data_IF_580267668692
#
_entry.id   IF_580267668692
#
_cell.length_a   1.000
_cell.length_b   1.000
_cell.length_c   1.000
_cell.angle_alpha   90.00
_cell.angle_beta   90.00
_cell.angle_gamma   90.00
#
_symmetry.space_group_name_H-M   'P 1'
#
loop_
_entity.id
_entity.type
_entity.pdbx_description
1 polymer ?
#
# COMPACT_ATOMS: atom_id res chain seq x y z
N UNK A 1 6.78 -20.35 44.23
CA UNK A 1 6.54 -21.09 42.90
C UNK A 1 7.18 -20.43 41.61
N UNK A 2 7.87 -20.40 40.47
CA UNK A 2 8.21 -19.82 39.61
C UNK A 2 7.49 -19.98 38.64
N UNK A 3 7.17 -18.78 37.77
CA UNK A 3 5.79 -19.08 36.85
C UNK A 3 6.09 -18.54 35.55
N UNK A 4 7.45 -18.62 35.28
CA UNK A 4 7.84 -17.76 33.94
C UNK A 4 8.39 -18.74 32.92
N UNK A 5 7.12 -19.14 32.42
CA UNK A 5 6.90 -20.72 31.34
C UNK A 5 5.86 -20.13 30.20
N UNK A 6 6.32 -20.03 29.60
CA UNK A 6 4.95 -20.30 27.89
C UNK A 6 5.02 -21.45 27.46
N UNK A 7 4.10 -22.33 27.12
CA UNK A 7 4.14 -23.50 26.82
C UNK A 7 4.92 -23.32 25.40
N UNK A 8 5.56 -24.97 25.90
CA UNK A 8 6.67 -24.96 24.72
C UNK A 8 6.14 -24.82 23.26
N UNK A 9 5.01 -25.60 23.25
CA UNK A 9 4.06 -26.07 21.77
C UNK A 9 4.14 -24.09 21.10
N UNK A 10 3.98 -23.35 21.99
CA UNK A 10 3.55 -21.82 21.30
C UNK A 10 5.32 -21.33 21.18
N UNK A 11 6.22 -21.64 22.15
CA UNK A 11 7.50 -21.44 21.39
C UNK A 11 8.09 -21.88 20.23
N UNK A 12 8.07 -22.92 20.07
CA UNK A 12 7.94 -24.19 18.91
C UNK A 12 7.41 -23.24 17.18
N UNK A 13 5.92 -22.63 17.55
CA UNK A 13 4.64 -22.25 16.49
C UNK A 13 6.08 -20.83 16.00
N UNK A 14 6.13 -20.26 16.76
CA UNK A 14 7.15 -18.91 17.07
C UNK A 14 8.44 -18.97 15.88
N UNK A 15 9.05 -19.84 16.37
CA UNK A 15 10.44 -20.13 15.76
C UNK A 15 10.39 -20.91 14.44
N UNK A 16 8.80 -22.08 14.03
CA UNK A 16 8.50 -22.54 12.71
C UNK A 16 8.02 -20.79 12.07
N UNK A 17 7.71 -20.37 12.49
CA UNK A 17 7.08 -18.80 11.65
C UNK A 17 7.94 -17.87 11.49
N UNK A 18 9.36 -17.89 12.24
CA UNK A 18 10.19 -17.19 11.82
C UNK A 18 11.26 -17.46 11.25
N UNK A 19 11.46 -18.77 10.56
CA UNK A 19 12.10 -19.78 10.09
C UNK A 19 11.26 -19.75 8.67
N UNK A 20 10.40 -19.31 8.21
CA UNK A 20 10.28 -19.46 6.87
C UNK A 20 9.66 -17.80 6.84
N UNK A 21 10.27 -16.76 7.55
CA UNK A 21 11.04 -15.53 6.96
C UNK A 21 11.96 -15.33 6.16
N UNK A 22 12.35 -14.85 5.00
CA UNK A 22 13.53 -14.14 3.79
C UNK A 22 13.80 -13.15 3.86
N UNK A 23 12.88 -11.90 4.25
CA UNK A 23 13.18 -11.20 3.67
C UNK A 23 12.55 -9.94 5.33
N UNK A 24 13.16 -8.60 5.33
CA UNK A 24 13.07 -8.22 6.29
C UNK A 24 11.16 -7.85 6.50
N UNK A 25 10.57 -7.56 5.50
CA UNK A 25 9.10 -7.55 5.32
C UNK A 25 8.54 -8.68 6.01
N UNK A 26 9.08 -9.94 5.51
CA UNK A 26 8.40 -11.56 6.08
C UNK A 26 8.71 -11.08 7.37
N UNK A 27 9.68 -10.72 8.11
CA UNK A 27 9.78 -10.41 9.67
C UNK A 27 8.81 -9.79 9.96
N UNK A 28 8.30 -8.35 10.01
CA UNK A 28 7.87 -7.66 9.92
C UNK A 28 6.36 -8.22 10.14
N UNK A 29 5.79 -8.75 8.68
CA UNK A 29 4.93 -9.39 8.85
C UNK A 29 4.13 -10.50 9.74
N UNK A 30 4.98 -11.57 10.10
CA UNK A 30 5.44 -12.75 10.93
C UNK A 30 5.45 -11.86 12.31
N UNK A 31 5.77 -11.06 12.48
CA UNK A 31 5.90 -10.06 14.02
C UNK A 31 4.05 -9.64 14.64
N UNK A 32 3.72 -8.93 13.26
CA UNK A 32 2.56 -8.75 13.59
C UNK A 32 1.44 -9.61 14.09
N UNK A 33 1.49 -10.68 12.81
CA UNK A 33 0.57 -11.83 13.16
C UNK A 33 0.21 -12.71 14.15
N UNK A 34 1.94 -12.92 14.38
CA UNK A 34 2.04 -13.91 15.99
C UNK A 34 1.85 -13.02 17.13
N UNK A 35 2.21 -11.18 17.01
CA UNK A 35 1.59 -10.72 18.29
C UNK A 35 -0.10 -10.79 18.47
N UNK A 36 -0.45 -10.38 17.25
CA UNK A 36 -2.25 -10.40 16.95
C UNK A 36 -2.70 -11.85 17.44
N UNK A 37 -1.87 -13.43 17.17
CA UNK A 37 -2.39 -14.66 17.35
C UNK A 37 -2.33 -14.83 19.17
N UNK A 38 -1.19 -14.13 19.73
CA UNK A 38 -0.73 -14.96 21.16
C UNK A 38 -1.51 -13.99 22.05
N UNK A 39 -2.10 -12.26 21.95
CA UNK A 39 -2.72 -11.80 22.46
C UNK A 39 -3.77 -12.36 22.27
N UNK A 40 -4.70 -12.46 21.73
CA UNK A 40 -5.76 -13.06 21.73
C UNK A 40 -5.85 -14.16 22.04
N UNK A 41 -5.44 -15.27 22.20
CA UNK A 41 -5.09 -16.49 23.15
C UNK A 41 -4.73 -16.22 24.28
N UNK A 42 -4.17 -14.65 24.98
CA UNK A 42 -4.11 -15.03 26.36
C UNK A 42 -5.52 -14.43 26.33
N UNK A 43 -5.98 -13.24 25.93
CA UNK A 43 -7.47 -12.66 26.12
C UNK A 43 -8.30 -14.08 26.15
N UNK A 44 -8.38 -14.83 25.68
CA UNK A 44 -9.54 -15.78 25.44
C UNK A 44 -9.26 -16.98 26.71
N UNK A 45 -8.39 -17.00 27.46
CA UNK A 45 -7.68 -18.07 28.40
C UNK A 45 -7.15 -19.56 27.46
N UNK A 46 -7.04 -19.02 26.20
CA UNK A 46 -6.95 -20.37 25.66
C UNK A 46 -5.50 -20.73 25.38
N UNK A 47 -4.47 -19.94 25.75
CA UNK A 47 -2.90 -19.65 25.72
C UNK A 47 -2.16 -20.86 25.72
N UNK A 48 -2.71 -21.74 26.74
CA UNK A 48 -2.21 -23.24 27.32
C UNK A 48 -2.68 -24.37 26.77
N UNK A 49 -3.96 -24.00 25.88
CA UNK A 49 -4.80 -25.59 25.61
C UNK A 49 -5.00 -25.55 24.47
N UNK A 50 -4.81 -23.96 23.37
CA UNK A 50 -4.22 -24.33 22.17
C UNK A 50 -2.94 -25.22 21.55
N UNK A 51 -3.63 -25.77 20.55
CA UNK A 51 -2.78 -26.74 20.14
C UNK A 51 -1.48 -26.04 19.09
N UNK A 52 -0.58 -25.54 19.76
CA UNK A 52 0.36 -24.44 18.59
C UNK A 52 1.43 -25.30 18.11
N UNK A 53 1.91 -26.77 18.09
CA UNK A 53 2.35 -27.39 17.05
C UNK A 53 1.67 -28.06 15.72
N UNK A 54 -0.16 -27.95 15.92
CA UNK A 54 -0.21 -27.86 14.93
C UNK A 54 -1.29 -26.57 13.94
N UNK A 55 -0.92 -25.79 14.83
CA UNK A 55 -1.39 -23.88 14.20
C UNK A 55 -0.35 -24.25 12.71
N UNK A 56 -1.38 -23.55 12.16
CA UNK A 56 -0.88 -23.15 10.57
C UNK A 56 0.10 -22.32 10.30
N UNK A 57 0.76 -21.97 9.62
CA UNK A 57 1.92 -21.29 9.61
C UNK A 57 1.32 -19.94 8.71
N UNK A 58 1.74 -18.65 8.61
CA UNK A 58 1.27 -17.20 7.89
C UNK A 58 1.75 -17.29 6.73
N UNK A 59 0.74 -17.62 5.73
CA UNK A 59 0.52 -18.35 4.30
C UNK A 59 1.27 -17.41 3.44
N UNK A 60 1.53 -15.76 3.58
CA UNK A 60 1.79 -14.72 2.91
C UNK A 60 2.78 -14.37 2.59
N UNK A 61 4.00 -14.78 3.36
CA UNK A 61 5.75 -14.90 3.23
C UNK A 61 5.85 -15.66 2.42
N UNK A 62 7.28 -14.91 1.49
CA UNK A 62 7.56 -14.75 0.39
C UNK A 62 8.06 -15.99 -0.22
N UNK A 63 6.78 -17.02 -1.20
CA UNK A 63 7.40 -18.35 -1.68
C UNK A 63 8.61 -17.82 -2.31
N UNK A 64 9.64 -18.25 -2.10
CA UNK A 64 10.64 -18.93 -3.02
C UNK A 64 10.35 -19.56 -4.64
N UNK A 65 9.77 -18.95 -5.38
CA UNK A 65 10.29 -19.64 -6.65
C UNK A 65 11.18 -19.83 -7.19
N UNK A 66 12.05 -20.66 -7.29
CA UNK A 66 12.79 -21.75 -7.41
C UNK A 66 12.82 -21.70 -8.60
N UNK A 67 13.74 -20.60 -9.72
CA UNK A 67 14.02 -21.11 -11.10
C UNK A 67 15.64 -21.49 -11.19
N UNK A 68 15.27 -22.43 -11.64
CA UNK A 68 16.98 -22.82 -11.70
C UNK A 68 17.76 -22.55 -12.40
N UNK A 69 19.65 -22.68 -12.23
CA UNK A 69 20.69 -22.40 -12.98
C UNK A 69 20.56 -22.51 -14.63
N UNK A 70 21.96 -21.78 -15.26
CA UNK A 70 22.27 -21.81 -16.13
C UNK A 70 21.74 -20.65 -17.10
N UNK A 71 22.71 -19.96 -17.61
CA UNK A 71 23.71 -20.29 -17.91
C UNK A 71 24.27 -18.27 -17.65
N UNK A 72 26.15 -18.54 -17.66
CA UNK A 72 26.46 -17.40 -17.49
C UNK A 72 26.91 -16.93 -18.23
N UNK A 73 26.69 -15.06 -18.53
CA UNK A 73 27.78 -14.77 -19.60
C UNK A 73 27.97 -13.30 -19.06
N UNK A 74 29.01 -13.09 -18.08
CA UNK A 74 29.77 -11.93 -17.79
C UNK A 74 30.04 -11.00 -19.01
N UNK A 75 29.46 -9.95 -18.77
CA UNK A 75 29.17 -8.49 -19.74
C UNK A 75 29.69 -7.45 -19.22
N UNK A 76 30.55 -6.84 -19.19
CA UNK A 76 31.19 -5.75 -18.52
C UNK A 76 30.47 -4.38 -18.66
N UNK A 77 30.33 -3.28 -18.33
CA UNK A 77 29.79 -1.91 -18.60
C UNK A 77 30.80 -1.25 -19.09
N UNK A 78 30.49 -0.79 -20.42
CA UNK A 78 31.39 0.50 -20.99
C UNK A 78 29.91 1.38 -20.90
N UNK A 79 30.72 2.98 -20.79
CA UNK A 79 29.49 3.43 -20.56
C UNK A 79 29.43 4.63 -22.03
N UNK A 80 28.06 4.81 -22.55
CA UNK A 80 27.76 5.87 -23.50
C UNK A 80 27.08 7.22 -23.03
N UNK A 81 27.53 8.29 -24.08
CA UNK A 81 27.08 9.46 -23.90
C UNK A 81 25.76 10.47 -23.34
N UNK A 82 25.76 11.28 -22.85
CA UNK A 82 24.80 12.16 -22.24
C UNK A 82 24.65 13.18 -23.49
N UNK A 83 23.41 13.50 -24.15
CA UNK A 83 23.08 14.82 -24.78
C UNK A 83 22.58 15.61 -23.26
N UNK A 84 22.49 17.21 -23.97
CA UNK A 84 22.35 18.15 -23.03
C UNK A 84 21.10 18.62 -22.65
N UNK A 85 20.78 18.90 -21.20
CA UNK A 85 19.52 19.39 -20.99
C UNK A 85 19.65 20.46 -20.24
N UNK A 86 19.37 21.74 -20.41
CA UNK A 86 18.93 23.14 -19.43
C UNK A 86 19.69 23.13 -17.87
N UNK A 87 20.66 24.19 -17.47
CA UNK A 87 21.11 24.34 -16.71
C UNK A 87 20.73 24.75 -15.18
N UNK A 88 19.44 25.51 -15.83
CA UNK A 88 18.79 26.40 -14.94
C UNK A 88 17.77 25.89 -13.75
N UNK A 89 17.50 24.97 -13.72
CA UNK A 89 16.57 23.83 -12.66
C UNK A 89 17.48 23.15 -11.36
N UNK A 90 19.11 23.11 -11.75
CA UNK A 90 19.43 22.17 -10.63
C UNK A 90 20.28 22.94 -9.38
N UNK A 91 20.24 24.42 -9.72
CA UNK A 91 20.78 24.89 -8.82
C UNK A 91 20.20 25.24 -7.44
N UNK A 92 19.14 25.23 -7.57
CA UNK A 92 18.22 25.40 -6.40
C UNK A 92 17.61 24.35 -5.39
N UNK A 93 18.02 22.82 -5.96
CA UNK A 93 17.92 21.62 -5.29
C UNK A 93 19.52 21.50 -4.84
N UNK A 94 20.51 22.05 -5.09
CA UNK A 94 21.94 21.87 -4.96
C UNK A 94 22.56 22.11 -3.55
N UNK A 95 21.59 23.60 -3.68
CA UNK A 95 22.26 24.21 -2.47
C UNK A 95 21.74 23.90 -1.35
N UNK A 96 20.39 23.49 -1.17
CA UNK A 96 19.24 22.94 -0.01
C UNK A 96 19.77 21.61 0.34
N UNK A 97 20.59 20.76 -0.47
CA UNK A 97 21.08 19.79 -0.46
C UNK A 97 22.75 20.01 0.42
N UNK A 98 23.59 20.90 0.45
CA UNK A 98 24.40 20.98 0.92
C UNK A 98 24.61 21.47 2.03
N UNK A 99 23.53 22.91 2.04
CA UNK A 99 22.91 23.40 3.85
C UNK A 99 22.72 22.08 4.39
N UNK A 100 22.10 21.35 3.89
CA UNK A 100 21.83 20.14 4.76
C UNK A 100 23.10 19.15 5.30
N UNK A 101 24.00 19.05 4.34
CA UNK A 101 25.41 18.50 4.36
C UNK A 101 26.33 19.59 5.27
N UNK A 102 25.96 20.84 5.32
CA UNK A 102 27.45 21.82 6.27
C UNK A 102 26.87 21.55 7.56
N UNK A 103 25.69 21.02 8.14
CA UNK A 103 24.50 20.87 9.81
C UNK A 103 25.51 20.12 10.39
N UNK A 104 26.45 18.99 9.65
CA UNK A 104 26.90 17.85 10.59
C UNK A 104 28.54 17.75 10.52
N UNK A 105 29.25 19.32 9.72
CA UNK A 105 30.44 19.39 10.04
C UNK A 105 30.93 19.78 11.26
N UNK A 106 31.01 20.53 12.08
CA UNK A 106 31.42 21.69 13.33
C UNK A 106 30.67 21.07 14.14
N UNK A 107 31.11 19.85 15.12
CA UNK A 107 32.00 20.10 16.17
C UNK A 107 32.13 18.91 16.90
N UNK A 108 33.36 18.24 17.42
CA UNK A 108 34.24 17.84 17.90
C UNK A 108 34.12 16.70 19.38
N UNK A 109 34.60 15.30 19.07
CA UNK A 109 34.45 14.90 20.29
C UNK A 109 33.07 14.26 20.73
N UNK A 110 32.38 13.21 19.99
CA UNK A 110 31.30 12.23 20.70
C UNK A 110 31.18 10.41 19.74
N UNK A 111 31.21 10.00 20.59
CA UNK A 111 30.98 8.20 19.98
C UNK A 111 31.02 7.96 19.11
N UNK A 112 31.28 6.98 18.56
CA UNK A 112 30.49 6.74 16.98
C UNK A 112 29.04 6.72 17.03
N UNK A 113 28.25 7.09 15.93
CA UNK A 113 26.95 6.51 16.12
C UNK A 113 26.41 5.38 16.34
N UNK A 114 25.59 5.13 17.16
CA UNK A 114 24.91 3.70 17.00
C UNK A 114 23.94 3.55 15.78
N UNK A 115 23.81 2.75 14.81
CA UNK A 115 22.96 2.32 14.18
C UNK A 115 21.91 2.80 14.63
N UNK A 116 20.78 3.69 14.00
CA UNK A 116 19.61 3.41 14.43
C UNK A 116 18.58 2.19 14.14
N UNK A 117 18.46 1.74 15.33
CA UNK A 117 17.57 0.51 14.85
C UNK A 117 16.10 1.03 15.50
N UNK A 118 15.07 0.64 14.82
CA UNK A 118 13.67 0.49 15.24
C UNK A 118 13.44 -0.59 16.01
N UNK A 119 12.53 0.04 16.86
CA UNK A 119 12.63 -0.74 18.66
C UNK A 119 11.99 -2.20 17.59
N UNK A 120 11.75 -2.63 16.86
CA UNK A 120 11.60 -4.35 16.25
C UNK A 120 12.93 -4.55 16.17
N UNK A 121 13.79 -4.04 15.34
CA UNK A 121 15.57 -3.95 15.74
C UNK A 121 16.32 -4.17 16.95
N UNK A 122 15.76 -3.77 17.43
CA UNK A 122 15.90 -3.15 19.08
C UNK A 122 15.73 -4.63 19.97
N UNK A 123 14.46 -5.87 19.66
CA UNK A 123 14.16 -6.74 19.78
C UNK A 123 14.59 -7.96 19.32
N UNK A 124 15.07 -6.99 17.89
CA UNK A 124 16.24 -8.32 16.96
C UNK A 124 17.26 -8.30 17.74
N UNK A 125 18.14 -7.64 18.12
CA UNK A 125 19.26 -7.24 18.84
C UNK A 125 19.79 -8.14 19.64
N UNK A 126 18.69 -7.68 21.26
CA UNK A 126 18.63 -9.12 22.13
C UNK A 126 18.23 -10.15 22.05
N UNK A 127 17.24 -10.63 20.83
CA UNK A 127 16.99 -12.10 21.14
C UNK A 127 17.79 -13.11 19.49
N UNK A 128 18.96 -12.45 19.15
CA UNK A 128 20.55 -12.41 18.31
C UNK A 128 21.32 -12.80 19.20
N UNK A 129 21.95 -12.16 19.98
CA UNK A 129 22.85 -11.91 21.24
C UNK A 129 23.01 -13.44 21.60
N UNK A 130 23.95 -14.15 21.15
CA UNK A 130 24.67 -15.55 21.08
C UNK A 130 24.85 -15.31 22.56
N UNK A 131 24.42 -14.41 23.52
CA UNK A 131 25.01 -14.24 24.95
C UNK A 131 23.79 -13.78 25.31
N UNK A 132 22.80 -14.33 26.39
CA UNK A 132 22.31 -14.32 27.40
C UNK A 132 21.32 -14.61 28.06
N UNK A 133 21.34 -14.60 29.35
CA UNK A 133 20.87 -15.07 30.59
C UNK A 133 19.01 -15.47 30.59
N UNK A 134 18.42 -16.37 30.84
CA UNK A 134 17.35 -17.18 30.46
C UNK A 134 16.18 -16.43 31.19
N UNK A 135 16.28 -15.53 31.82
CA UNK A 135 15.46 -14.63 33.36
C UNK A 135 15.29 -13.16 33.08
N UNK A 136 15.54 -12.92 31.88
CA UNK A 136 15.51 -11.13 31.23
C UNK A 136 14.30 -10.60 29.99
N UNK A 137 13.86 -12.36 29.78
CA UNK A 137 12.57 -11.64 28.80
C UNK A 137 11.11 -11.03 29.71
N UNK A 138 11.13 -9.91 29.90
CA UNK A 138 9.68 -9.24 30.51
C UNK A 138 8.89 -8.91 29.79
N UNK A 139 7.82 -10.20 29.07
CA UNK A 139 6.94 -9.93 27.81
C UNK A 139 5.94 -9.14 28.77
N UNK A 140 5.99 -8.86 29.85
CA UNK A 140 4.52 -8.12 30.22
C UNK A 140 4.62 -6.47 29.82
N UNK A 141 5.45 -6.16 29.31
CA UNK A 141 5.91 -4.77 28.87
C UNK A 141 5.74 -5.03 26.87
N UNK A 142 5.40 -6.17 26.39
CA UNK A 142 4.97 -6.07 24.94
C UNK A 142 3.59 -5.46 24.84
N UNK A 143 2.31 -5.78 25.94
CA UNK A 143 0.69 -5.47 25.71
C UNK A 143 0.86 -3.76 26.47
N UNK A 144 1.09 -2.75 25.33
CA UNK A 144 0.73 -1.30 25.34
C UNK A 144 -0.94 -0.95 25.29
N UNK A 145 -1.28 -1.28 26.58
CA UNK A 145 -2.85 -0.46 26.72
C UNK A 145 -2.70 0.80 26.44
N UNK A 146 -3.04 1.50 25.60
CA UNK A 146 -2.83 3.15 25.58
C UNK A 146 -3.78 3.66 26.78
N UNK A 147 -3.73 5.21 27.34
CA UNK A 147 -4.14 5.78 28.31
C UNK A 147 -4.82 6.92 27.96
N UNK A 148 -4.28 7.78 27.52
CA UNK A 148 -4.36 9.00 26.35
C UNK A 148 -5.94 8.70 26.16
N UNK A 149 -6.65 10.07 26.51
CA UNK A 149 -8.15 10.34 26.67
C UNK A 149 -7.90 11.52 25.63
N UNK A 150 -7.32 11.97 25.00
CA UNK A 150 -7.58 13.16 23.76
C UNK A 150 -8.39 12.26 22.87
N UNK A 151 -8.97 12.99 22.32
CA UNK A 151 -10.17 12.46 20.86
C UNK A 151 -9.47 12.81 19.86
N UNK A 152 -8.48 13.61 19.69
CA UNK A 152 -8.11 14.48 18.67
C UNK A 152 -6.36 14.22 18.85
N UNK A 153 -5.82 13.93 17.54
CA UNK A 153 -4.44 13.19 18.09
C UNK A 153 -3.60 13.26 16.54
N UNK A 154 -2.40 14.20 16.63
CA UNK A 154 -2.13 14.10 15.58
C UNK A 154 -0.97 12.90 14.78
N UNK A 155 -0.94 12.49 13.97
CA UNK A 155 -0.99 10.90 13.22
C UNK A 155 1.18 11.42 13.56
N UNK A 156 1.74 10.79 14.19
CA UNK A 156 3.35 10.47 14.38
C UNK A 156 3.85 9.54 13.34
N UNK A 157 5.31 9.61 12.98
CA UNK A 157 5.90 8.65 12.37
C UNK A 157 6.96 8.08 13.53
N UNK A 158 6.81 7.13 14.25
CA UNK A 158 7.01 6.67 15.36
C UNK A 158 8.43 5.49 15.33
N UNK A 159 9.11 5.94 15.57
CA UNK A 159 10.94 5.32 15.49
C UNK A 159 11.16 4.49 17.01
N UNK A 160 10.51 5.03 17.30
CA UNK A 160 10.14 4.44 19.40
C UNK A 160 9.13 3.81 19.77
N UNK A 161 8.90 3.02 20.80
CA UNK A 161 7.94 3.04 21.34
C UNK A 161 6.97 3.72 21.93
N UNK A 162 5.48 4.00 21.39
CA UNK A 162 5.18 4.93 22.41
C UNK A 162 4.65 4.20 23.65
N UNK A 163 5.26 5.52 24.51
CA UNK A 163 4.52 5.53 26.16
C UNK A 163 2.91 5.05 26.01
N UNK A 164 2.15 4.77 27.10
CA UNK A 164 0.85 4.15 27.19
C UNK A 164 -0.04 5.59 27.34
N UNK A 165 0.46 6.33 27.67
CA UNK A 165 -0.16 8.00 27.72
C UNK A 165 0.03 8.42 26.29
N UNK A 166 0.41 8.01 25.75
CA UNK A 166 0.76 8.19 23.95
C UNK A 166 -0.10 7.71 23.05
N UNK A 167 -1.11 6.54 23.72
CA UNK A 167 -1.77 5.81 22.57
C UNK A 167 -3.34 6.30 23.53
N UNK A 168 -4.12 5.97 22.48
CA UNK A 168 -5.76 5.84 23.12
C UNK A 168 -6.35 4.45 23.06
N UNK A 169 -6.52 4.25 24.44
CA UNK A 169 -7.51 3.08 24.40
C UNK A 169 -8.69 2.55 23.66
N UNK A 170 -9.34 1.57 23.36
CA UNK A 170 -10.32 1.29 22.65
C UNK A 170 -11.10 1.80 22.39
N UNK A 171 -11.95 2.64 24.10
CA UNK A 171 -13.44 3.72 23.86
C UNK A 171 -12.84 4.80 23.75
N UNK A 172 -11.93 5.20 24.05
CA UNK A 172 -11.52 6.36 23.59
C UNK A 172 -11.41 6.22 21.37
N UNK A 173 -10.91 5.54 21.09
CA UNK A 173 -10.82 5.26 19.33
C UNK A 173 -12.25 5.22 19.25
N UNK A 174 -12.99 4.86 19.57
CA UNK A 174 -14.57 4.55 19.29
C UNK A 174 -14.82 5.79 19.17
N UNK A 175 -14.71 6.97 20.61
CA UNK A 175 -15.39 8.16 20.21
C UNK A 175 -14.83 9.27 19.08
N UNK A 176 -12.90 9.15 18.99
CA UNK A 176 -12.43 9.64 18.35
C UNK A 176 -12.68 9.39 16.63
N UNK A 177 -13.25 8.08 16.43
CA UNK A 177 -14.20 7.61 15.12
C UNK A 177 -15.22 8.45 14.95
N UNK A 178 -16.06 8.31 15.92
CA UNK A 178 -17.38 9.43 15.61
C UNK A 178 -17.18 10.74 15.50
N UNK A 179 -16.40 11.50 15.79
CA UNK A 179 -15.95 12.91 15.79
C UNK A 179 -15.21 13.07 14.59
N UNK A 180 -14.75 12.25 13.90
CA UNK A 180 -13.69 12.31 13.07
C UNK A 180 -14.45 12.20 12.04
N UNK A 181 -15.76 11.29 11.89
CA UNK A 181 -16.69 10.80 10.67
C UNK A 181 -17.70 12.21 10.35
N UNK A 182 -17.90 12.90 12.14
CA UNK A 182 -19.17 13.71 11.69
C UNK A 182 -18.36 14.73 11.25
N UNK A 183 -16.83 15.52 11.62
CA UNK A 183 -15.97 16.23 10.89
C UNK A 183 -16.06 16.43 9.63
N UNK A 184 -16.21 14.97 8.88
CA UNK A 184 -16.10 14.70 7.55
C UNK A 184 -17.17 14.97 6.79
N UNK A 185 -18.37 14.78 7.12
CA UNK A 185 -20.14 14.62 6.80
C UNK A 185 -20.17 15.87 7.00
N UNK A 186 -19.59 16.65 7.94
CA UNK A 186 -20.23 18.13 8.14
C UNK A 186 -19.37 19.66 7.57
N UNK A 187 -17.67 19.36 7.73
CA UNK A 187 -17.00 19.98 7.14
C UNK A 187 -16.18 20.11 5.41
N UNK A 188 -16.52 18.28 5.51
CA UNK A 188 -15.46 17.89 4.08
C UNK A 188 -13.76 18.51 3.87
N UNK A 189 -13.29 18.61 4.89
CA UNK A 189 -12.42 18.88 5.65
C UNK A 189 -11.21 17.30 5.28
N UNK A 190 -10.79 17.19 4.57
CA UNK A 190 -10.02 15.58 4.45
C UNK A 190 -8.63 15.70 4.89
N UNK A 191 -7.69 16.66 4.92
CA UNK A 191 -6.89 17.01 5.62
C UNK A 191 -6.90 16.66 7.11
N UNK A 192 -7.40 17.21 7.53
CA UNK A 192 -7.53 16.91 8.62
C UNK A 192 -7.91 15.54 9.06
N UNK A 193 -9.47 15.11 8.37
CA UNK A 193 -9.93 13.84 8.68
C UNK A 193 -8.83 12.44 8.04
N UNK A 194 -7.92 12.76 6.93
CA UNK A 194 -7.33 11.98 6.51
C UNK A 194 -6.30 11.95 8.23
N UNK A 195 -5.61 13.02 8.67
CA UNK A 195 -4.90 12.87 9.57
C UNK A 195 -5.30 11.89 10.73
N UNK A 196 -6.48 12.31 11.42
CA UNK A 196 -7.17 11.65 12.22
C UNK A 196 -7.31 9.69 11.78
N UNK A 197 -7.58 9.81 10.80
CA UNK A 197 -7.78 8.41 10.74
C UNK A 197 -6.34 7.59 10.91
N UNK A 198 -5.35 8.09 10.22
CA UNK A 198 -4.23 7.54 10.29
C UNK A 198 -3.61 7.78 11.70
N UNK A 199 -3.80 8.68 12.62
CA UNK A 199 -3.87 8.87 14.18
C UNK A 199 -4.19 7.42 15.15
N UNK A 200 -6.23 7.04 14.27
CA UNK A 200 -6.62 5.85 15.27
C UNK A 200 -6.24 4.90 14.91
N UNK A 201 -5.91 4.07 13.58
CA UNK A 201 -5.20 3.23 13.08
C UNK A 201 -3.75 2.99 13.29
N UNK A 202 -2.86 4.21 13.65
CA UNK A 202 -1.62 3.88 14.46
C UNK A 202 -2.03 3.36 15.32
N UNK A 203 -2.63 3.82 16.69
CA UNK A 203 -2.70 3.43 17.88
C UNK A 203 -3.63 1.55 18.33
N UNK A 204 -4.23 1.73 17.26
CA UNK A 204 -4.80 0.26 16.57
C UNK A 204 -4.01 -0.63 17.08
N UNK A 205 -2.92 -0.25 15.66
CA UNK A 205 -1.63 -0.97 15.28
C UNK A 205 -0.60 -1.14 16.84
N UNK A 206 -0.38 -0.38 17.32
CA UNK A 206 0.37 -0.12 18.18
C UNK A 206 0.33 -0.94 19.48
N UNK A 207 -1.30 -0.95 19.81
CA UNK A 207 -1.86 -1.63 20.95
C UNK A 207 -1.85 -3.35 20.36
N UNK A 208 -2.15 -3.60 18.84
CA UNK A 208 -2.29 -5.19 17.82
C UNK A 208 -3.94 -5.44 18.32
N UNK A 209 -4.49 -4.21 17.85
CA UNK A 209 -6.24 -4.13 18.25
C UNK A 209 -6.82 -4.73 16.94
N UNK A 210 -7.21 -6.31 16.57
CA UNK A 210 -7.53 -6.43 15.18
C UNK A 210 -8.73 -7.43 15.81
N UNK A 211 -9.87 -7.09 15.57
CA UNK A 211 -11.61 -7.01 15.77
C UNK A 211 -12.08 -6.55 14.92
N UNK A 212 -13.32 -6.34 14.79
CA UNK A 212 -14.46 -5.80 13.89
C UNK A 212 -14.64 -4.05 13.81
N UNK A 213 -14.39 -3.67 15.03
CA UNK A 213 -14.18 -2.38 15.45
C UNK A 213 -12.67 -2.10 14.08
N UNK A 214 -11.31 -2.46 14.38
CA UNK A 214 -9.92 -2.30 13.36
C UNK A 214 -10.62 -2.33 12.47
N UNK A 215 -11.56 -3.19 11.52
CA UNK A 215 -12.21 -3.86 10.26
C UNK A 215 -13.02 -2.09 9.48
N UNK A 216 -13.44 -1.76 10.46
CA UNK A 216 -14.61 -0.79 10.46
C UNK A 216 -13.93 0.72 10.25
N UNK A 217 -12.94 0.53 11.12
CA UNK A 217 -12.23 1.84 10.76
C UNK A 217 -11.18 2.18 9.61
N UNK A 218 -10.48 0.99 8.93
CA UNK A 218 -10.02 0.70 8.12
C UNK A 218 -10.70 0.69 6.85
N UNK A 219 -12.03 -0.02 6.84
CA UNK A 219 -13.41 0.25 5.71
C UNK A 219 -13.55 2.21 5.84
N UNK A 220 -13.85 2.78 6.80
CA UNK A 220 -14.05 4.38 6.68
C UNK A 220 -13.56 5.20 6.43
N UNK A 221 -12.12 4.89 6.36
CA UNK A 221 -10.68 5.41 6.26
C UNK A 221 -10.68 5.00 4.54
N UNK A 222 -11.00 4.26 3.97
CA UNK A 222 -10.40 4.07 2.59
C UNK A 222 -12.02 4.09 1.91
N UNK A 223 -13.05 4.21 1.79
CA UNK A 223 -14.39 4.58 1.56
C UNK A 223 -14.11 6.64 1.50
N UNK A 224 -13.19 7.44 2.69
CA UNK A 224 -13.37 8.65 2.09
C UNK A 224 -11.76 8.88 1.52
N UNK A 225 -11.25 8.03 1.62
CA UNK A 225 -10.17 8.19 0.43
C UNK A 225 -10.34 8.06 -0.65
N UNK A 226 -11.22 7.16 -1.32
CA UNK A 226 -11.92 7.00 -2.26
C UNK A 226 -12.73 8.05 -3.07
N UNK A 227 -13.74 8.61 -2.07
CA UNK A 227 -14.12 9.86 -2.13
C UNK A 227 -13.71 10.77 -2.51
N UNK A 228 -12.14 10.89 -2.43
CA UNK A 228 -10.95 12.11 -2.63
C UNK A 228 -10.41 12.16 -3.79
N UNK A 229 -10.43 10.87 -4.21
CA UNK A 229 -9.53 10.25 -5.26
C UNK A 229 -8.32 9.93 -4.61
N UNK A 230 -7.52 9.72 -3.17
CA UNK A 230 -6.39 9.50 -2.65
C UNK A 230 -6.29 8.32 -2.44
N UNK A 231 -5.63 7.54 -4.00
CA UNK A 231 -5.75 6.31 -4.42
C UNK A 231 -4.31 5.42 -3.55
N UNK A 232 -3.92 6.24 -2.92
CA UNK A 232 -2.24 5.85 -2.34
C UNK A 232 -2.63 5.38 -0.84
N UNK A 233 -3.56 6.33 -0.12
CA UNK A 233 -4.04 6.29 1.15
C UNK A 233 -5.46 5.03 0.67
N UNK A 234 -5.51 4.56 -0.05
CA UNK A 234 -7.14 3.71 -0.09
C UNK A 234 -6.23 2.24 -0.48
N UNK A 235 -5.25 2.46 -0.94
CA UNK A 235 -4.13 1.45 -1.20
C UNK A 235 -3.31 0.95 -0.11
N UNK A 236 -2.82 1.74 0.56
CA UNK A 236 -2.38 1.79 2.12
C UNK A 236 -3.53 0.82 3.29
N UNK A 237 -4.69 1.25 2.93
CA UNK A 237 -5.79 0.70 3.76
C UNK A 237 -6.59 -0.35 2.98
N UNK A 238 -6.56 -0.88 2.09
CA UNK A 238 -7.04 -1.87 1.24
C UNK A 238 -5.76 -3.44 1.57
N UNK A 239 -4.33 -2.78 1.78
CA UNK A 239 -3.47 -3.93 1.76
C UNK A 239 -3.89 -4.21 3.14
N UNK A 240 -3.26 -3.33 4.32
CA UNK A 240 -4.38 -4.13 5.58
C UNK A 240 -5.58 -4.32 5.76
N UNK A 241 -6.84 -4.16 5.10
CA UNK A 241 -7.81 -4.93 5.04
C UNK A 241 -7.81 -6.26 4.17
N UNK A 242 -7.25 -6.65 3.64
CA UNK A 242 -6.74 -7.95 2.97
C UNK A 242 -6.52 -8.62 4.45
N UNK A 243 -5.01 -8.45 4.81
CA UNK A 243 -5.11 -9.29 5.94
C UNK A 243 -5.94 -9.57 7.10
N UNK A 244 -6.88 -8.26 7.57
CA UNK A 244 -8.09 -8.64 8.47
C UNK A 244 -8.76 -9.21 8.36
N UNK A 245 -9.17 -9.11 6.76
CA UNK A 245 -10.21 -10.18 6.21
C UNK A 245 -10.01 -11.39 6.28
N UNK A 246 -8.45 -12.00 6.13
CA UNK A 246 -7.87 -13.08 6.23
C UNK A 246 -8.07 -13.72 7.61
N UNK A 247 -8.06 -13.03 8.49
CA UNK A 247 -7.46 -13.56 10.33
C UNK A 247 -9.34 -13.63 10.68
N UNK A 248 -9.90 -12.52 10.68
CA UNK A 248 -11.03 -12.17 11.34
C UNK A 248 -12.29 -12.33 11.10
N UNK A 249 -12.43 -12.36 9.18
CA UNK A 249 -13.53 -11.76 8.19
C UNK A 249 -13.44 -10.72 8.41
N UNK A 250 -15.69 -10.19 7.86
CA UNK A 250 -15.99 -8.94 7.77
C UNK A 250 -17.04 -8.47 6.38
N UNK A 251 -17.95 -8.55 7.37
CA UNK A 251 -19.04 -7.82 6.04
C UNK A 251 -18.84 -7.96 4.66
N UNK A 252 -17.93 -6.40 4.56
CA UNK A 252 -17.81 -5.99 3.24
C UNK A 252 -17.11 -6.45 2.76
N UNK A 253 -16.08 -7.57 3.03
CA UNK A 253 -15.09 -8.35 1.87
C UNK A 253 -15.29 -8.37 0.92
N UNK A 254 -16.56 -8.27 0.54
CA UNK A 254 -16.97 -8.71 -1.46
C UNK A 254 -16.59 -6.94 -2.04
N UNK A 255 -17.27 -6.14 -1.09
CA UNK A 255 -16.95 -4.89 -1.39
C UNK A 255 -15.99 -3.95 -1.37
N UNK A 256 -14.70 -4.61 -1.17
CA UNK A 256 -13.18 -4.06 -0.75
C UNK A 256 -12.72 -4.91 -1.93
N UNK A 257 -12.91 -6.04 -2.08
CA UNK A 257 -12.32 -6.96 -2.90
C UNK A 257 -12.30 -6.69 -4.43
N UNK A 258 -14.29 -6.13 -5.02
CA UNK A 258 -14.19 -5.62 -6.10
C UNK A 258 -13.64 -4.30 -6.40
N UNK A 259 -13.11 -3.21 -5.27
CA UNK A 259 -12.61 -1.75 -5.30
C UNK A 259 -11.63 -2.11 -5.44
N UNK A 260 -10.69 -3.64 -5.17
CA UNK A 260 -9.34 -3.99 -5.23
C UNK A 260 -8.79 -4.41 -6.96
N UNK A 261 -9.72 -5.23 -7.36
CA UNK A 261 -10.02 -5.56 -9.01
C UNK A 261 -10.03 -4.46 -9.84
N UNK A 262 -10.71 -3.32 -9.25
CA UNK A 262 -10.55 -2.07 -10.16
C UNK A 262 -9.85 -1.01 -9.96
N UNK A 263 -9.16 -0.93 -9.17
CA UNK A 263 -7.99 -0.64 -8.89
C UNK A 263 -6.82 -1.20 -9.48
N UNK A 264 -6.38 -2.32 -9.43
CA UNK A 264 -5.64 -2.93 -10.26
C UNK A 264 -5.81 -2.99 -12.01
N UNK A 265 -7.23 -2.55 -12.00
CA UNK A 265 -7.30 -2.68 -13.59
C UNK A 265 -7.01 -1.02 -13.76
N UNK A 266 -6.98 -0.10 -13.47
CA UNK A 266 -6.47 0.84 -13.47
C UNK A 266 -4.95 1.24 -13.53
N UNK A 267 -4.36 0.64 -12.35
CA UNK A 267 -2.75 0.50 -11.83
C UNK A 267 -2.16 -0.24 -12.46
N UNK A 268 -2.09 -1.36 -13.34
CA UNK A 268 -1.26 -2.40 -13.42
C UNK A 268 -0.87 -2.16 -14.55
N UNK A 269 0.40 -0.83 -14.71
CA UNK A 269 1.29 -0.62 -15.41
C UNK A 269 2.25 0.58 -15.16
N UNK A 270 2.98 0.28 -13.64
CA UNK A 270 3.76 1.66 -13.16
C UNK A 270 4.85 0.93 -14.55
N UNK A 271 4.65 2.15 -15.99
CA UNK A 271 6.09 3.07 -16.00
C UNK A 271 4.96 3.21 -17.66
N UNK A 272 4.51 4.87 -17.23
CA UNK A 272 4.04 5.80 -18.31
C UNK A 272 2.77 6.87 -17.89
N UNK A 273 3.48 7.44 -17.05
CA UNK A 273 2.61 8.78 -17.33
C UNK A 273 1.60 9.00 -18.71
N UNK A 274 0.54 9.07 -18.39
CA UNK A 274 -0.58 9.25 -18.89
C UNK A 274 -1.67 7.42 -19.71
N UNK A 275 -2.89 8.09 -19.10
CA UNK A 275 -3.81 7.38 -19.24
C UNK A 275 -3.88 5.76 -19.19
N UNK A 276 -5.30 5.46 -18.36
CA UNK A 276 -6.28 4.42 -18.68
C UNK A 276 -6.07 3.81 -19.58
N UNK A 277 -5.04 2.56 -19.74
CA UNK A 277 -4.32 1.75 -20.19
C UNK A 277 -5.64 0.47 -20.40
N UNK A 278 -6.50 -0.09 -19.49
CA UNK A 278 -7.26 -0.95 -19.39
C UNK A 278 -8.23 -0.06 -20.30
N UNK A 279 -9.13 0.80 -20.09
CA UNK A 279 -9.88 1.64 -20.95
C UNK A 279 -9.09 2.35 -22.63
N UNK A 280 -8.42 1.82 -22.73
CA UNK A 280 -7.76 2.18 -23.91
C UNK A 280 -7.84 1.09 -24.78
N UNK A 281 -7.15 -0.09 -24.28
CA UNK A 281 -7.16 -1.42 -24.65
C UNK A 281 -8.28 -1.93 -25.20
N UNK A 282 -9.72 -1.69 -24.26
CA UNK A 282 -11.44 -1.70 -24.63
C UNK A 282 -11.61 -0.85 -25.61
N UNK A 283 -11.34 0.50 -25.29
CA UNK A 283 -11.53 1.51 -26.94
C UNK A 283 -11.07 0.68 -28.10
N UNK A 284 -9.73 0.35 -27.87
CA UNK A 284 -8.92 0.14 -29.22
C UNK A 284 -9.82 -1.40 -29.64
N UNK A 285 -9.68 -1.98 -28.88
CA UNK A 285 -10.90 -3.12 -29.39
C UNK A 285 -11.96 -3.14 -30.06
N UNK A 286 -12.87 -2.47 -29.52
CA UNK A 286 -14.51 -1.80 -29.83
C UNK A 286 -13.96 -0.92 -30.92
N UNK A 287 -12.98 0.02 -31.46
CA UNK A 287 -12.52 0.50 -32.81
C UNK A 287 -12.51 -0.09 -33.51
N UNK A 288 -11.34 -1.23 -33.60
CA UNK A 288 -11.42 -2.57 -34.44
C UNK A 288 -12.59 -3.22 -34.94
N UNK A 289 -13.38 -3.31 -34.12
CA UNK A 289 -14.67 -4.15 -34.13
C UNK A 289 -15.72 -3.17 -34.97
N UNK A 290 -15.48 -1.86 -34.78
CA UNK A 290 -16.43 -0.86 -35.70
C UNK A 290 -15.84 -0.84 -36.53
N UNK A 291 -14.24 -0.82 -37.49
CA UNK A 291 -13.89 -0.49 -38.49
C UNK A 291 -14.04 -1.53 -39.35
N UNK A 292 -14.21 -2.84 -38.55
CA UNK A 292 -14.49 -3.63 -39.34
C UNK A 292 -15.75 -4.65 -39.81
N UNK A 293 -16.45 -3.98 -38.96
CA UNK A 293 -18.00 -4.28 -39.52
C UNK A 293 -18.86 -3.25 -39.97
N UNK A 294 -18.22 -1.92 -40.05
CA UNK A 294 -19.09 -1.27 -40.54
C UNK A 294 -18.65 -1.02 -42.31
N UNK A 295 -19.37 -0.77 -42.98
CA UNK A 295 -19.00 -0.98 -44.87
C UNK A 295 -19.05 0.55 -45.06
N UNK A 296 -19.32 1.26 -44.56
CA UNK A 296 -19.51 2.90 -45.21
C UNK A 296 -18.73 3.74 -43.42
N UNK A 297 -18.68 5.19 -44.20
CA UNK A 297 -17.94 6.05 -43.53
C UNK A 297 -19.18 6.11 -41.94
N UNK A 298 -18.60 6.54 -40.89
CA UNK A 298 -18.95 6.37 -39.55
C UNK A 298 -19.11 7.45 -38.77
N UNK A 299 -19.59 8.51 -38.32
CA UNK A 299 -19.83 9.31 -37.90
C UNK A 299 -18.42 9.54 -36.42
N UNK A 300 -17.54 10.24 -35.93
CA UNK A 300 -16.71 10.32 -35.04
C UNK A 300 -17.64 10.94 -33.64
N UNK A 301 -18.46 11.64 -33.70
CA UNK A 301 -19.86 11.70 -32.67
C UNK A 301 -20.21 10.44 -31.91
N UNK A 302 -20.20 9.79 -33.04
CA UNK A 302 -21.04 7.95 -32.81
C UNK A 302 -20.14 7.03 -32.07
N UNK A 303 -18.61 7.34 -32.30
CA UNK A 303 -17.83 6.59 -31.99
C UNK A 303 -17.47 7.00 -30.29
N UNK A 304 -17.23 8.33 -30.51
CA UNK A 304 -16.88 8.72 -29.44
C UNK A 304 -17.71 8.41 -27.92
N UNK A 305 -19.29 8.77 -28.39
CA UNK A 305 -19.92 8.24 -27.42
C UNK A 305 -20.24 6.65 -27.55
N UNK A 306 -20.11 5.74 -27.87
CA UNK A 306 -19.86 4.23 -27.81
C UNK A 306 -18.19 3.85 -27.51
N UNK A 307 -17.29 4.86 -27.63
CA UNK A 307 -16.16 4.31 -26.77
C UNK A 307 -15.78 5.25 -25.14
N UNK A 308 -17.27 5.83 -25.60
CA UNK A 308 -17.35 6.28 -23.70
C UNK A 308 -16.43 7.52 -23.35
N UNK A 309 -16.10 8.50 -24.71
CA UNK A 309 -15.76 9.76 -24.41
C UNK A 309 -16.70 10.72 -23.79
N UNK A 310 -17.23 11.16 -22.74
CA UNK A 310 -18.00 11.67 -22.26
C UNK A 310 -18.51 12.86 -21.69
N UNK A 311 -16.97 13.74 -21.73
CA UNK A 311 -16.99 14.86 -21.28
C UNK A 311 -16.53 15.83 -22.57
N UNK A 312 -17.84 16.27 -22.37
CA UNK A 312 -18.05 17.90 -23.97
C UNK A 312 -17.05 18.71 -23.75
N UNK A 313 -16.00 18.79 -22.55
CA UNK A 313 -15.28 20.06 -22.66
C UNK A 313 -13.46 19.83 -23.40
N UNK A 314 -13.32 18.14 -23.26
CA UNK A 314 -12.28 17.57 -23.21
C UNK A 314 -12.24 16.59 -24.27
N UNK A 315 -13.74 16.30 -24.62
CA UNK A 315 -13.71 15.24 -25.91
C UNK A 315 -12.61 15.12 -26.88
N UNK A 316 -12.88 16.25 -27.51
CA UNK A 316 -11.49 16.34 -28.93
C UNK A 316 -10.75 16.24 -28.36
N UNK A 317 -10.12 16.27 -27.72
CA UNK A 317 -8.60 16.57 -27.43
C UNK A 317 -7.91 15.14 -26.44
N UNK A 318 -9.07 14.39 -25.83
CA UNK A 318 -8.86 13.10 -25.78
C UNK A 318 -9.23 12.05 -26.66
N UNK A 319 -10.14 12.21 -27.54
CA UNK A 319 -10.26 11.75 -28.86
C UNK A 319 -8.89 11.79 -29.45
N UNK A 320 -8.39 12.78 -29.76
CA UNK A 320 -7.25 12.99 -30.23
C UNK A 320 -5.61 11.92 -29.54
N UNK A 321 -5.83 12.51 -28.29
CA UNK A 321 -4.46 11.76 -28.11
C UNK A 321 -4.85 10.43 -27.58
N UNK A 322 -6.05 9.87 -28.13
CA UNK A 322 -6.49 8.39 -28.14
C UNK A 322 -6.18 7.77 -29.52
N UNK A 323 -6.32 8.16 -30.91
CA UNK A 323 -6.26 7.88 -31.90
C UNK A 323 -4.75 8.35 -32.41
N UNK A 324 -4.27 9.57 -31.80
CA UNK A 324 -2.73 9.88 -32.28
C UNK A 324 -1.74 8.58 -32.41
N UNK A 325 -1.61 7.81 -31.66
CA UNK A 325 -0.93 6.57 -32.64
C UNK A 325 -1.26 5.54 -33.52
N UNK A 326 -2.54 5.87 -34.65
CA UNK A 326 -3.21 4.99 -35.34
C UNK A 326 -3.29 6.13 -36.19
N UNK A 327 -2.93 5.90 -37.56
CA UNK A 327 -3.52 6.39 -38.67
C UNK A 327 -4.41 6.61 -39.61
N UNK A 328 -5.21 6.47 -38.63
CA UNK A 328 -7.03 6.84 -38.95
C UNK A 328 -6.71 7.57 -40.09
N UNK A 329 -7.99 6.76 -41.52
CA UNK A 329 -8.62 7.98 -42.23
C UNK A 329 -9.45 7.84 -42.41
N UNK A 330 -9.99 9.69 -42.84
CA UNK A 330 -11.20 9.85 -42.78
C UNK A 330 -11.53 10.76 -43.95
N UNK A 331 -12.91 10.50 -43.86
CA UNK A 331 -13.65 11.08 -45.37
C UNK A 331 -14.03 12.45 -45.48
N UNK A 332 -13.55 13.57 -44.79
CA UNK A 332 -13.87 14.88 -45.02
C UNK A 332 -12.55 15.42 -44.25
N UNK A 333 -12.14 16.64 -44.32
CA UNK A 333 -10.66 17.46 -43.71
C UNK A 333 -10.93 18.20 -42.31
N UNK A 334 -12.44 17.72 -42.18
CA UNK A 334 -12.95 18.54 -40.76
C UNK A 334 -12.42 17.23 -39.55
N UNK A 335 -12.68 15.95 -40.02
CA UNK A 335 -12.22 14.54 -39.70
C UNK A 335 -13.66 14.29 -38.57
N UNK A 336 -14.59 14.87 -39.25
CA UNK A 336 -15.94 14.45 -39.05
C UNK A 336 -16.68 13.01 -38.86
N UNK A 337 -16.05 12.45 -40.22
CA UNK A 337 -16.46 11.28 -40.53
C UNK A 337 -15.18 10.01 -40.37
N UNK A 338 -15.46 8.95 -40.00
CA UNK A 338 -14.08 7.97 -39.91
C UNK A 338 -14.71 7.39 -41.49
N UNK A 339 -13.43 6.81 -42.56
CA UNK A 339 -13.32 6.19 -43.27
C UNK A 339 -12.96 4.90 -43.03
N UNK A 340 -13.92 4.12 -42.43
CA UNK A 340 -13.83 2.31 -41.92
C UNK A 340 -12.96 1.61 -43.21
N UNK A 341 -13.10 1.70 -44.29
CA UNK A 341 -12.82 0.89 -45.45
C UNK A 341 -11.47 0.96 -45.66
N UNK A 342 -10.82 2.45 -45.73
CA UNK A 342 -9.44 2.91 -45.97
C UNK A 342 -8.61 2.92 -44.41
N UNK A 343 -9.72 2.98 -43.36
CA UNK A 343 -9.02 2.69 -41.69
C UNK A 343 -8.34 1.26 -41.73
N UNK A 344 -9.07 0.24 -42.85
CA UNK A 344 -8.59 -1.03 -42.78
C UNK A 344 -6.99 -1.59 -42.26
N UNK A 345 -6.50 -0.57 -43.12
CA UNK A 345 -4.41 -0.45 -43.35
C UNK A 345 -4.31 -0.65 -41.40
N UNK A 346 -5.11 0.32 -40.49
CA UNK A 346 -4.57 0.90 -39.89
C UNK A 346 -4.84 -0.01 -38.78
N UNK A 347 -5.40 -1.26 -38.53
CA UNK A 347 -5.82 -2.37 -37.75
C UNK A 347 -4.32 -3.46 -37.01
N UNK A 348 -3.48 -2.59 -37.69
CA UNK A 348 -2.14 -3.19 -37.47
C UNK A 348 -1.60 -2.54 -36.27
N UNK A 349 -1.48 -1.30 -36.33
CA UNK A 349 -0.88 -0.33 -35.43
C UNK A 349 -1.84 -0.29 -33.99
N UNK A 350 -3.14 -1.19 -34.47
CA UNK A 350 -4.05 -1.97 -33.70
C UNK A 350 -4.11 -3.00 -32.52
N UNK A 351 -2.70 -3.86 -32.90
CA UNK A 351 -2.24 -4.83 -32.21
C UNK A 351 -1.78 -4.52 -30.59
#
# INVERSE_FOLDING_TARGET
MNNSDWPQSLKNYVSRCFSKCVTDIDKDQVEIILKGKITKAANDGTLWKKDWDNEPLPSNLSYGAKFGNRLGIRRQRSPSPRSPVSKRKQLATTERRQKRAARFADNGKRSHPKKQTNLLSSLNNQLLSDNLDENSLNWDSLHIVGTCQDLEKIYLRLTTAPEPHMVRPVHILEKSLQMTMKHWLTKQDYHYTCGQFKSIRQDLTVQGIRNDFTVKVYETHARVALEKGDYTEFNQCQSQLKMLYADIGGENRLEFTSYRILYYMLHQRGTRYSNNWFINRERKAALRMIIKAYRVNVPISFIQKELGFLNPSTIKEDWHKFTEPFSLMYSDENKTMLDTKSSMVCLKDMQ
#
